data_IF_047078851073
#
_entry.id   IF_047078851073
#
_cell.length_a   1.000
_cell.length_b   1.000
_cell.length_c   1.000
_cell.angle_alpha   90.00
_cell.angle_beta   90.00
_cell.angle_gamma   90.00
#
_symmetry.space_group_name_H-M   'P 1'
#
loop_
_entity.id
_entity.type
_entity.pdbx_description
1 polymer ?
#
# COMPACT_ATOMS: atom_id res chain seq x y z
N UNK A 1 -10.14 25.43 39.54
CA UNK A 1 -9.52 24.39 40.39
C UNK A 1 -9.70 23.15 39.97
N UNK A 2 -10.43 22.91 38.99
CA UNK A 2 -10.97 21.64 38.28
C UNK A 2 -9.68 21.18 37.34
N UNK A 3 -9.26 22.38 36.18
CA UNK A 3 -8.83 21.49 35.61
C UNK A 3 -7.12 21.25 36.03
N UNK A 4 -7.00 21.75 37.16
CA UNK A 4 -5.12 21.65 37.64
C UNK A 4 -5.83 19.91 38.20
N UNK A 5 -6.59 19.76 38.30
CA UNK A 5 -6.77 18.10 39.04
C UNK A 5 -7.31 17.06 38.06
N UNK A 6 -7.88 17.57 37.00
CA UNK A 6 -8.00 16.96 35.76
C UNK A 6 -6.39 16.45 34.93
N UNK A 7 -5.53 17.28 34.84
CA UNK A 7 -4.21 17.39 34.64
C UNK A 7 -3.72 16.44 35.28
N UNK A 8 -3.71 17.23 36.71
CA UNK A 8 -3.08 15.21 38.04
C UNK A 8 -3.48 14.16 37.37
N UNK A 9 -4.73 14.51 37.62
CA UNK A 9 -5.28 12.69 36.92
C UNK A 9 -5.04 12.25 35.66
N UNK A 10 -4.57 13.18 34.66
CA UNK A 10 -4.17 12.39 33.47
C UNK A 10 -2.70 12.30 33.34
N UNK A 11 -1.91 12.87 34.05
CA UNK A 11 -0.46 13.01 34.12
C UNK A 11 -0.17 11.38 34.97
N UNK A 12 -1.14 11.08 36.22
CA UNK A 12 -0.67 9.85 36.61
C UNK A 12 -1.40 8.78 35.83
N UNK A 13 -2.41 8.76 34.93
CA UNK A 13 -3.22 7.55 34.27
C UNK A 13 -1.47 7.41 33.60
N UNK A 14 -1.12 8.76 32.65
CA UNK A 14 0.10 8.06 31.44
C UNK A 14 1.35 7.59 32.39
N UNK A 15 1.36 7.92 33.63
CA UNK A 15 3.10 7.20 34.30
C UNK A 15 2.58 6.03 34.29
N UNK A 16 1.21 5.61 34.88
CA UNK A 16 1.37 3.98 35.14
C UNK A 16 0.99 3.35 33.84
N UNK A 17 0.41 4.22 32.54
CA UNK A 17 0.73 3.32 31.50
C UNK A 17 1.77 3.00 30.55
N UNK A 18 2.77 3.92 31.39
CA UNK A 18 4.30 4.04 30.78
C UNK A 18 4.67 2.81 31.81
N UNK A 19 4.67 2.92 33.15
CA UNK A 19 5.35 1.61 33.64
C UNK A 19 4.83 0.43 33.20
N UNK A 20 3.61 0.47 33.15
CA UNK A 20 3.34 -1.34 32.50
C UNK A 20 3.64 -1.32 31.35
N UNK A 21 3.94 -0.80 30.73
CA UNK A 21 4.90 -0.69 28.85
C UNK A 21 6.27 -0.94 29.09
N UNK A 22 6.84 -0.26 30.25
CA UNK A 22 8.26 -0.74 30.19
C UNK A 22 8.29 -1.88 31.34
N UNK A 23 7.11 -2.15 31.62
CA UNK A 23 7.13 -3.86 32.73
C UNK A 23 6.84 -4.75 31.64
N UNK A 24 6.03 -4.79 30.56
CA UNK A 24 6.00 -5.62 29.20
C UNK A 24 6.30 -5.88 28.44
N UNK A 25 7.07 -4.19 28.13
CA UNK A 25 8.05 -4.73 26.89
C UNK A 25 9.74 -4.39 27.35
N UNK A 26 10.02 -3.92 28.47
CA UNK A 26 11.00 -3.48 28.68
C UNK A 26 11.86 -2.14 27.93
N UNK A 27 11.38 -1.32 28.06
CA UNK A 27 11.87 0.30 27.68
C UNK A 27 12.95 1.09 28.40
N UNK A 28 13.43 0.45 29.26
CA UNK A 28 13.96 1.76 30.20
C UNK A 28 15.42 0.86 30.24
N UNK A 29 16.41 2.05 30.41
CA UNK A 29 17.49 2.09 29.59
C UNK A 29 18.68 1.98 28.92
N UNK A 30 19.17 2.86 28.75
CA UNK A 30 20.15 3.42 27.00
C UNK A 30 20.42 2.68 26.13
N UNK A 31 20.06 3.29 24.85
CA UNK A 31 19.97 2.30 23.74
C UNK A 31 21.70 2.65 23.37
N UNK A 32 22.64 2.68 23.92
CA UNK A 32 24.27 2.35 22.91
C UNK A 32 23.69 1.56 21.88
N UNK A 33 24.33 1.57 20.87
CA UNK A 33 24.57 1.01 19.88
C UNK A 33 24.67 -0.62 20.30
N UNK A 34 23.44 -1.90 19.43
CA UNK A 34 24.07 -2.93 19.24
C UNK A 34 22.73 -4.26 18.99
N UNK A 35 23.04 -4.40 17.60
CA UNK A 35 22.69 -5.77 16.93
C UNK A 35 20.90 -5.73 17.90
N UNK A 36 19.88 -6.15 17.35
CA UNK A 36 18.85 -6.41 17.42
C UNK A 36 18.35 -7.35 18.54
N UNK A 37 17.22 -7.05 19.97
CA UNK A 37 17.09 -7.47 20.79
C UNK A 37 16.28 -8.82 20.64
N UNK A 38 16.93 -10.07 21.21
CA UNK A 38 15.70 -10.93 21.74
C UNK A 38 14.62 -11.01 21.21
N UNK A 39 13.95 -10.24 21.81
CA UNK A 39 12.62 -9.91 21.87
C UNK A 39 11.97 -9.59 20.29
N UNK A 40 12.40 -8.41 19.77
CA UNK A 40 12.18 -8.49 18.58
C UNK A 40 12.26 -9.28 17.34
N UNK A 41 13.33 -10.03 17.63
CA UNK A 41 13.72 -11.37 16.25
C UNK A 41 12.30 -12.31 16.86
N UNK A 42 12.02 -12.76 18.21
CA UNK A 42 10.53 -13.35 18.15
C UNK A 42 9.57 -12.77 17.79
N UNK A 43 9.23 -11.99 17.68
CA UNK A 43 8.09 -10.91 17.21
C UNK A 43 8.12 -10.95 15.43
N UNK A 44 9.30 -10.54 15.47
CA UNK A 44 9.69 -10.95 13.93
C UNK A 44 9.28 -12.01 13.39
N UNK A 45 9.79 -13.34 14.08
CA UNK A 45 9.93 -14.66 13.38
C UNK A 45 8.37 -14.99 13.27
N UNK A 46 7.67 -14.97 14.33
CA UNK A 46 6.34 -15.29 14.63
C UNK A 46 5.15 -14.46 13.69
N UNK A 47 5.59 -12.74 13.06
CA UNK A 47 5.21 -12.16 12.13
C UNK A 47 5.29 -12.87 10.74
N UNK A 48 6.22 -13.58 10.84
CA UNK A 48 7.15 -14.41 9.25
C UNK A 48 6.50 -16.11 9.33
N UNK A 49 6.21 -16.43 10.68
CA UNK A 49 5.34 -17.75 11.08
C UNK A 49 4.02 -17.32 10.60
N UNK A 50 3.01 -16.29 11.43
CA UNK A 50 2.15 -16.34 10.25
C UNK A 50 1.80 -15.72 8.86
N UNK A 51 2.68 -15.00 8.57
CA UNK A 51 2.65 -14.78 7.40
C UNK A 51 2.97 -16.11 6.03
N UNK A 52 3.45 -17.84 6.63
CA UNK A 52 3.84 -18.30 5.99
C UNK A 52 2.35 -19.29 5.93
N UNK A 53 1.83 -18.99 7.03
CA UNK A 53 0.77 -19.84 7.23
C UNK A 53 -0.44 -19.50 6.40
N UNK A 54 -0.02 -17.90 6.43
CA UNK A 54 -1.47 -16.88 5.76
C UNK A 54 -1.61 -17.41 4.32
N UNK A 55 -0.08 -17.16 3.39
CA UNK A 55 -0.02 -17.61 2.50
C UNK A 55 -0.60 -18.73 1.90
N UNK A 56 -0.73 -19.61 2.60
CA UNK A 56 -0.90 -20.94 2.22
C UNK A 56 -2.63 -21.39 2.29
N UNK A 57 -3.50 -19.89 3.32
CA UNK A 57 -4.37 -20.00 3.38
C UNK A 57 -5.29 -19.24 1.99
N UNK A 58 -5.07 -18.35 1.82
CA UNK A 58 -5.21 -17.60 0.45
C UNK A 58 -4.68 -17.81 -0.90
N UNK A 59 -4.05 -19.25 -0.89
CA UNK A 59 -2.95 -19.73 -1.90
C UNK A 59 -2.60 -18.75 -2.63
N UNK A 60 -1.85 -17.83 -2.75
CA UNK A 60 -1.44 -16.58 -3.28
C UNK A 60 -1.07 -17.15 -4.85
N UNK A 61 -0.46 -18.41 -4.85
CA UNK A 61 -0.32 -19.03 -5.98
C UNK A 61 -1.04 -18.91 -6.96
N UNK A 62 -2.65 -19.30 -6.50
CA UNK A 62 -3.96 -19.40 -7.41
C UNK A 62 -3.65 -17.86 -7.67
N UNK A 63 -3.81 -16.89 -7.32
CA UNK A 63 -3.05 -15.55 -7.77
C UNK A 63 -2.86 -15.56 -8.74
N UNK A 64 -1.49 -15.42 -8.80
CA UNK A 64 -0.02 -15.48 -9.39
C UNK A 64 -0.51 -16.14 -10.96
N UNK A 65 -1.47 -17.29 -10.42
CA UNK A 65 -1.59 -18.54 -11.88
C UNK A 65 -2.82 -17.83 -12.45
N UNK A 66 -3.66 -17.05 -12.05
CA UNK A 66 -4.81 -16.34 -12.56
C UNK A 66 -4.03 -15.11 -13.93
N UNK A 67 -2.94 -14.88 -13.70
CA UNK A 67 -2.03 -13.78 -14.56
C UNK A 67 -2.14 -14.23 -16.21
N UNK A 68 -2.14 -15.41 -16.69
CA UNK A 68 -2.03 -16.31 -17.43
C UNK A 68 -3.65 -16.40 -18.13
N UNK A 69 -4.74 -16.36 -17.48
CA UNK A 69 -6.00 -16.30 -17.79
C UNK A 69 -6.52 -14.36 -18.15
N UNK A 70 -5.49 -13.65 -18.01
CA UNK A 70 -5.54 -12.01 -18.11
C UNK A 70 -4.64 -11.73 -19.32
N UNK A 71 -3.95 -12.03 -19.89
CA UNK A 71 -3.70 -11.69 -21.24
C UNK A 71 -3.89 -10.99 -21.64
N UNK A 72 -4.90 -11.34 -22.24
CA UNK A 72 -5.58 -10.01 -23.07
C UNK A 72 -5.89 -9.11 -23.23
N UNK A 73 -5.47 -8.05 -23.53
CA UNK A 73 -5.42 -6.33 -23.18
C UNK A 73 -6.96 -5.98 -23.61
N UNK A 74 -7.95 -6.66 -24.83
CA UNK A 74 -9.33 -6.38 -24.71
C UNK A 74 -10.31 -6.42 -23.72
N UNK A 75 -10.11 -8.19 -23.33
CA UNK A 75 -10.71 -8.64 -22.24
C UNK A 75 -10.82 -7.88 -20.94
N UNK A 76 -9.28 -7.29 -20.74
CA UNK A 76 -8.63 -6.80 -19.50
C UNK A 76 -9.41 -5.52 -19.37
N UNK A 77 -9.79 -4.75 -20.64
CA UNK A 77 -10.30 -3.30 -20.45
C UNK A 77 -12.13 -3.59 -20.53
N UNK A 78 -12.44 -4.48 -21.10
CA UNK A 78 -14.19 -5.01 -21.05
C UNK A 78 -14.39 -4.95 -19.63
N UNK A 79 -13.48 -5.95 -18.59
CA UNK A 79 -13.51 -6.50 -17.53
C UNK A 79 -13.24 -5.19 -16.54
N UNK A 80 -12.46 -4.22 -16.85
CA UNK A 80 -12.56 -2.98 -16.02
C UNK A 80 -13.75 -1.98 -16.33
N UNK A 81 -13.69 -1.62 -17.01
CA UNK A 81 -15.00 -0.69 -17.69
C UNK A 81 -16.46 -1.28 -17.03
N UNK A 82 -16.74 -2.57 -16.60
CA UNK A 82 -17.97 -3.55 -16.35
C UNK A 82 -17.68 -3.84 -14.45
N UNK A 83 -16.29 -4.12 -13.94
CA UNK A 83 -16.25 -4.16 -12.81
C UNK A 83 -15.69 -2.99 -11.96
N UNK A 84 -15.03 -2.02 -12.21
CA UNK A 84 -13.77 -0.97 -11.44
C UNK A 84 -14.78 0.39 -12.03
N UNK A 85 -14.85 1.28 -10.98
CA UNK A 85 -15.51 2.59 -11.08
C UNK A 85 -14.62 3.70 -11.25
N UNK A 86 -13.86 3.69 -12.20
CA UNK A 86 -12.90 4.97 -13.07
C UNK A 86 -13.32 6.15 -12.99
N UNK A 87 -12.92 6.99 -11.91
CA UNK A 87 -13.54 8.21 -11.94
C UNK A 87 -12.20 9.73 -12.03
N UNK A 88 -12.52 10.41 -12.70
CA UNK A 88 -11.69 11.19 -12.42
C UNK A 88 -11.10 11.93 -11.50
N UNK A 89 -9.36 11.80 -11.74
CA UNK A 89 -9.01 12.67 -10.26
C UNK A 89 -9.04 14.19 -10.88
N UNK A 90 -9.69 15.37 -10.11
CA UNK A 90 -9.77 16.67 -10.84
C UNK A 90 -8.60 17.53 -9.83
N UNK A 91 -8.04 18.04 -10.53
CA UNK A 91 -7.08 19.16 -10.63
C UNK A 91 -6.41 19.15 -9.04
N UNK A 92 -7.46 19.75 -8.83
CA UNK A 92 -7.07 19.87 -7.08
C UNK A 92 -7.10 19.22 -6.44
N UNK A 93 -7.22 18.02 -6.24
CA UNK A 93 -7.09 16.47 -5.36
C UNK A 93 -5.68 15.87 -6.02
N UNK A 94 -5.49 15.91 -7.17
CA UNK A 94 -4.02 15.76 -8.05
C UNK A 94 -2.98 16.84 -7.42
N UNK A 95 -3.16 18.08 -6.93
CA UNK A 95 -2.63 18.61 -6.68
C UNK A 95 -2.10 18.38 -5.82
N UNK A 96 -3.19 18.28 -4.83
CA UNK A 96 -3.10 17.41 -2.80
C UNK A 96 -1.99 16.32 -3.22
N UNK A 97 -2.34 15.79 -3.86
CA UNK A 97 -1.47 13.92 -3.48
C UNK A 97 -0.60 14.58 -4.19
N UNK A 98 -0.07 14.93 -5.56
CA UNK A 98 1.29 15.30 -5.79
C UNK A 98 1.71 15.80 -4.56
N UNK A 99 1.83 17.06 -4.44
CA UNK A 99 1.92 17.88 -3.16
C UNK A 99 2.22 17.23 -1.32
N UNK A 100 1.40 16.41 -1.14
CA UNK A 100 1.21 15.53 -0.26
C UNK A 100 2.92 15.60 0.50
N UNK A 101 3.19 14.82 0.33
CA UNK A 101 4.60 14.82 0.80
C UNK A 101 5.83 14.79 0.24
N UNK A 102 5.84 15.79 -0.69
CA UNK A 102 6.96 16.62 -1.22
C UNK A 102 7.79 17.37 -0.21
N UNK A 103 7.34 17.73 0.71
CA UNK A 103 7.76 19.24 1.68
C UNK A 103 8.88 18.10 2.09
N UNK A 104 8.49 17.04 3.21
CA UNK A 104 8.96 16.51 3.69
C UNK A 104 10.02 15.34 3.26
N UNK A 105 9.48 14.74 1.70
CA UNK A 105 9.95 13.97 1.22
C UNK A 105 10.53 14.09 -0.25
N UNK A 106 11.30 15.36 -0.63
CA UNK A 106 11.61 16.06 -1.63
C UNK A 106 12.00 15.04 -2.64
N UNK A 107 12.67 13.58 -2.20
CA UNK A 107 12.84 12.72 -3.17
C UNK A 107 11.95 12.32 -3.82
N UNK A 108 10.57 12.27 -3.75
CA UNK A 108 9.52 11.97 -4.81
C UNK A 108 9.47 12.87 -5.91
N UNK A 109 9.70 14.32 -5.86
CA UNK A 109 9.84 14.62 -7.57
C UNK A 109 11.08 14.01 -8.27
N UNK A 110 11.62 13.21 -8.15
CA UNK A 110 12.24 12.17 -9.24
C UNK A 110 11.74 11.16 -10.15
N UNK A 111 10.40 11.22 -9.73
CA UNK A 111 9.23 10.62 -11.06
C UNK A 111 8.93 9.60 -10.56
N UNK A 112 8.65 9.08 -9.28
CA UNK A 112 7.98 7.76 -8.47
C UNK A 112 6.45 8.27 -9.01
N UNK A 113 5.96 6.84 -9.34
CA UNK A 113 4.47 7.20 -9.29
C UNK A 113 3.61 7.08 -7.43
N UNK A 114 3.06 8.26 -7.35
CA UNK A 114 2.14 8.32 -5.89
C UNK A 114 1.36 7.99 -6.11
N UNK A 115 0.89 7.07 -5.19
CA UNK A 115 -0.30 6.23 -5.33
C UNK A 115 -1.05 6.65 -3.66
N UNK A 116 -2.62 6.75 -3.44
CA UNK A 116 -2.78 6.59 -1.74
C UNK A 116 -3.94 5.63 -1.98
N UNK A 117 -4.30 4.27 -1.21
CA UNK A 117 -5.31 3.77 -1.23
C UNK A 117 -5.55 3.62 0.08
N UNK A 118 -7.29 3.89 0.09
CA UNK A 118 -8.13 4.01 1.09
C UNK A 118 -8.62 2.27 1.15
N UNK A 119 -8.93 1.64 2.20
CA UNK A 119 -9.66 0.80 1.84
C UNK A 119 -10.17 0.17 3.38
N UNK A 120 -12.11 0.37 3.11
CA UNK A 120 -12.81 -0.05 4.31
C UNK A 120 -13.13 -1.50 3.95
N UNK A 121 -13.11 -2.44 5.41
CA UNK A 121 -13.21 -3.38 5.70
C UNK A 121 -14.30 -3.81 6.55
N UNK A 122 -15.14 -4.57 5.88
CA UNK A 122 -16.91 -4.65 6.74
C UNK A 122 -16.66 -6.65 6.88
N UNK A 123 -17.18 -6.57 7.54
CA UNK A 123 -17.47 -8.39 7.84
C UNK A 123 -19.06 -8.33 8.46
N UNK A 124 -20.02 -8.86 7.78
CA UNK A 124 -21.30 -9.10 7.63
C UNK A 124 -22.11 -7.79 8.03
N UNK A 125 -21.53 -7.09 7.28
CA UNK A 125 -22.13 -5.31 6.97
C UNK A 125 -21.71 -4.58 8.02
N UNK A 126 -21.16 -5.00 8.79
CA UNK A 126 -20.11 -4.37 9.77
C UNK A 126 -18.91 -3.39 9.78
N UNK A 127 -18.97 -2.24 10.19
CA UNK A 127 -17.10 -1.94 9.95
C UNK A 127 -16.52 -2.25 10.70
N UNK A 128 -15.21 -2.67 10.36
CA UNK A 128 -13.91 -4.13 11.28
C UNK A 128 -12.77 -2.64 11.00
N UNK A 129 -12.39 -1.98 9.54
CA UNK A 129 -10.97 -1.20 10.23
C UNK A 129 -11.30 -0.64 8.30
N UNK A 130 -10.83 1.17 8.65
CA UNK A 130 -10.18 2.00 7.67
C UNK A 130 -8.94 2.12 8.09
N UNK A 131 -8.35 1.33 6.45
CA UNK A 131 -6.80 1.50 6.64
C UNK A 131 -6.42 2.80 5.63
N UNK A 132 -5.57 3.95 5.80
CA UNK A 132 -5.44 4.65 4.64
C UNK A 132 -3.40 4.34 4.35
N UNK A 133 -3.31 3.70 3.05
CA UNK A 133 -1.92 3.45 2.37
C UNK A 133 -1.41 4.02 1.80
N UNK A 134 -0.10 4.56 1.61
CA UNK A 134 1.01 5.09 0.56
C UNK A 134 1.67 4.53 -0.25
N UNK A 135 1.49 3.79 -1.46
CA UNK A 135 2.88 3.48 -2.09
C UNK A 135 3.23 4.38 -3.38
N UNK A 136 4.09 3.86 -3.61
CA UNK A 136 5.50 4.29 -4.47
C UNK A 136 6.07 3.58 -5.54
N UNK A 137 6.06 3.82 -6.81
CA UNK A 137 6.63 2.86 -8.00
C UNK A 137 7.98 2.58 -7.46
N UNK A 138 8.80 1.41 -8.10
CA UNK A 138 10.20 1.37 -7.86
C UNK A 138 10.50 0.39 -7.35
N UNK A 139 11.97 -0.42 -7.94
CA UNK A 139 12.11 -1.33 -7.19
C UNK A 139 13.05 -1.37 -5.83
N UNK A 140 13.62 -2.36 -5.55
CA UNK A 140 14.71 -2.03 -3.95
C UNK A 140 15.65 -1.45 -4.13
N UNK A 141 16.69 -1.27 -5.08
CA UNK A 141 18.10 -0.55 -5.48
C UNK A 141 17.44 0.63 -5.32
N UNK A 142 16.69 1.68 -6.31
CA UNK A 142 15.75 2.67 -6.27
C UNK A 142 15.50 3.40 -5.54
N UNK A 143 14.69 2.23 -4.25
CA UNK A 143 14.12 2.84 -3.39
C UNK A 143 15.17 3.37 -2.46
N UNK A 144 16.07 2.23 -2.06
CA UNK A 144 16.91 2.58 -1.14
C UNK A 144 18.33 3.61 -1.70
N UNK A 145 18.53 3.73 -2.74
CA UNK A 145 19.61 4.90 -3.82
C UNK A 145 18.92 6.38 -3.27
N UNK A 146 17.66 6.05 -3.22
CA UNK A 146 16.87 7.91 -3.41
C UNK A 146 16.67 8.16 -1.73
N UNK A 147 15.73 7.12 -1.22
CA UNK A 147 15.61 7.25 0.19
C UNK A 147 16.27 6.90 1.23
N UNK A 148 17.69 6.31 1.00
CA UNK A 148 18.60 5.91 2.03
C UNK A 148 18.29 4.17 2.38
N UNK A 149 19.04 3.73 3.13
CA UNK A 149 19.32 2.23 3.69
C UNK A 149 19.07 2.62 5.67
N UNK A 150 18.07 2.51 6.43
CA UNK A 150 16.74 2.11 5.73
C UNK A 150 16.52 3.30 5.24
N UNK A 151 15.18 3.40 4.18
CA UNK A 151 14.48 3.74 3.24
C UNK A 151 13.58 4.69 4.18
N UNK A 152 13.97 6.84 3.86
CA UNK A 152 12.78 7.18 5.06
C UNK A 152 12.18 7.52 4.03
N UNK A 153 10.46 6.70 3.79
CA UNK A 153 9.03 7.08 3.82
C UNK A 153 8.13 7.65 4.22
N UNK A 154 7.39 8.41 3.50
CA UNK A 154 5.93 8.34 4.28
C UNK A 154 5.71 7.60 5.23
N UNK A 155 5.24 7.64 6.79
CA UNK A 155 5.16 6.81 7.93
C UNK A 155 3.70 5.15 7.35
N UNK A 156 3.38 6.20 6.30
CA UNK A 156 1.62 4.97 6.21
C UNK A 156 2.42 4.15 4.88
N UNK A 157 3.45 3.81 4.31
CA UNK A 157 3.83 3.63 2.89
C UNK A 157 3.67 2.41 3.41
N UNK A 158 3.21 1.38 1.96
CA UNK A 158 3.68 -0.14 1.85
C UNK A 158 4.70 -0.57 1.82
N UNK A 159 5.05 -1.19 3.35
CA UNK A 159 6.69 -1.79 3.32
C UNK A 159 6.83 -3.30 2.66
N UNK A 160 7.20 -3.52 0.96
CA UNK A 160 7.27 -4.80 0.63
C UNK A 160 8.56 -5.01 1.16
N UNK A 161 9.70 -4.11 1.83
CA UNK A 161 11.25 -4.18 1.97
C UNK A 161 11.85 -5.34 3.00
N UNK A 162 10.29 -5.35 4.03
CA UNK A 162 10.64 -6.32 5.27
C UNK A 162 10.07 -7.62 4.66
N UNK A 163 9.38 -7.83 3.71
CA UNK A 163 9.21 -8.95 2.85
C UNK A 163 9.06 -9.35 1.82
N UNK A 164 10.73 -8.81 1.09
CA UNK A 164 11.06 -8.81 -0.04
C UNK A 164 11.05 -10.35 -0.78
N UNK A 165 11.63 -11.37 -0.08
CA UNK A 165 11.11 -12.71 -0.91
C UNK A 165 10.40 -13.42 -0.93
N UNK A 166 9.08 -12.82 -0.61
CA UNK A 166 7.50 -13.23 -0.79
C UNK A 166 7.15 -12.71 -1.97
N UNK A 167 7.80 -10.91 -1.68
CA UNK A 167 7.19 -10.34 -2.76
C UNK A 167 7.43 -10.59 -4.13
N UNK A 168 8.58 -10.83 -3.93
CA UNK A 168 9.71 -11.34 -5.26
C UNK A 168 8.65 -12.24 -5.93
N UNK A 169 8.06 -13.29 -5.07
CA UNK A 169 7.31 -14.48 -5.56
C UNK A 169 6.07 -13.54 -6.26
N UNK A 170 5.97 -13.48 -5.59
CA UNK A 170 4.55 -12.89 -5.83
C UNK A 170 4.11 -12.06 -7.16
N UNK A 171 5.68 -11.35 -7.32
CA UNK A 171 5.75 -10.61 -8.64
C UNK A 171 6.18 -11.12 -9.70
N UNK A 172 6.19 -12.32 -9.75
CA UNK A 172 6.60 -13.86 -10.96
C UNK A 172 5.92 -13.32 -12.02
N UNK A 173 6.06 -13.07 -13.00
CA UNK A 173 5.18 -12.85 -14.40
C UNK A 173 4.72 -11.81 -14.22
N UNK A 174 4.58 -11.13 -13.30
CA UNK A 174 3.80 -9.83 -13.23
C UNK A 174 4.61 -8.60 -14.83
N UNK A 175 3.96 -9.10 -15.65
CA UNK A 175 4.69 -8.22 -16.68
C UNK A 175 3.18 -7.37 -17.66
N UNK A 176 3.24 -6.23 -18.54
CA UNK A 176 2.54 -5.77 -19.69
C UNK A 176 2.26 -6.79 -19.93
N UNK A 177 1.02 -6.36 -21.80
CA UNK A 177 0.73 -7.07 -22.67
C UNK A 177 1.89 -7.46 -23.47
N UNK A 178 3.00 -6.84 -23.41
CA UNK A 178 4.17 -7.12 -24.28
C UNK A 178 5.15 -7.82 -23.02
N UNK A 179 4.59 -8.65 -22.55
CA UNK A 179 5.59 -8.98 -21.83
C UNK A 179 6.89 -7.67 -20.56
N UNK A 180 6.58 -7.03 -20.52
CA UNK A 180 7.61 -6.22 -20.13
C UNK A 180 7.58 -6.43 -18.70
N UNK A 181 8.55 -6.12 -17.60
CA UNK A 181 8.39 -6.46 -16.11
C UNK A 181 7.72 -5.15 -16.20
N UNK A 182 6.77 -5.18 -15.43
CA UNK A 182 6.05 -4.11 -13.98
C UNK A 182 6.06 -4.48 -12.62
N UNK A 183 6.78 -5.42 -12.21
CA UNK A 183 6.80 -6.08 -10.74
C UNK A 183 6.87 -4.95 -9.78
N UNK A 184 7.31 -3.74 -10.01
CA UNK A 184 7.37 -2.78 -9.12
C UNK A 184 6.30 -1.61 -8.80
N UNK A 185 5.65 -1.58 -9.90
CA UNK A 185 4.14 -0.97 -10.09
C UNK A 185 3.50 -0.37 -8.12
N UNK A 186 3.22 0.99 -8.06
CA UNK A 186 2.26 0.69 -6.77
C UNK A 186 1.25 0.12 -6.87
N UNK A 187 -0.02 -0.24 -7.46
CA UNK A 187 -0.66 -1.00 -7.43
C UNK A 187 -0.57 -2.38 -7.15
N UNK A 188 0.86 -2.65 -7.66
CA UNK A 188 1.23 -4.49 -7.58
C UNK A 188 1.62 -4.43 -6.17
N UNK A 189 2.23 -3.45 -5.48
CA UNK A 189 2.89 -3.80 -3.91
C UNK A 189 1.22 -3.73 -2.84
N UNK A 190 0.38 -2.48 -3.41
CA UNK A 190 -1.17 -2.23 -2.90
C UNK A 190 -1.71 -3.80 -2.84
N UNK A 191 -1.43 -4.35 -3.95
CA UNK A 191 -2.58 -5.90 -3.63
C UNK A 191 -1.72 -6.55 -3.47
N UNK A 192 -0.28 -7.18 -3.24
CA UNK A 192 0.24 -7.93 -1.98
C UNK A 192 -0.02 -7.54 -0.92
N UNK A 193 0.28 -6.33 -0.24
CA UNK A 193 -0.13 -5.78 1.19
C UNK A 193 -1.20 -6.16 1.16
N UNK A 194 -2.68 -5.68 0.68
CA UNK A 194 -3.80 -5.96 0.34
C UNK A 194 -4.24 -7.69 0.72
N UNK A 195 -3.72 -8.66 -0.04
CA UNK A 195 -3.93 -9.70 0.34
C UNK A 195 -3.52 -10.40 1.33
N UNK A 196 -2.00 -9.76 1.86
CA UNK A 196 -1.45 -10.08 3.10
C UNK A 196 -1.75 -9.80 4.26
N UNK A 197 -2.29 -8.78 4.63
CA UNK A 197 -2.40 -8.09 5.72
C UNK A 197 -4.21 -7.53 6.26
N UNK A 198 -4.98 -7.29 4.84
CA UNK A 198 -6.37 -6.83 4.93
C UNK A 198 -7.23 -8.31 3.93
N UNK A 199 -6.95 -8.78 3.62
CA UNK A 199 -8.22 -9.75 2.79
C UNK A 199 -8.95 -10.61 3.53
N UNK A 200 -8.17 -11.28 4.87
CA UNK A 200 -8.89 -12.16 6.02
C UNK A 200 -9.45 -11.78 6.67
N UNK A 201 -9.40 -9.91 7.14
CA UNK A 201 -10.32 -9.58 8.59
C UNK A 201 -12.02 -8.87 8.09
N UNK A 202 -12.26 -9.01 6.88
CA UNK A 202 -13.99 -8.76 6.49
C UNK A 202 -14.23 -9.85 5.36
N UNK A 203 -15.21 -9.96 5.03
CA UNK A 203 -16.35 -10.17 3.66
C UNK A 203 -16.69 -9.38 2.53
N UNK A 204 -16.12 -8.14 3.02
CA UNK A 204 -16.85 -6.95 2.25
C UNK A 204 -15.61 -6.03 2.11
N UNK A 205 -15.51 -5.36 0.92
CA UNK A 205 -14.30 -4.48 1.09
C UNK A 205 -14.99 -3.10 0.19
N UNK A 206 -14.19 -1.93 0.47
CA UNK A 206 -14.38 -0.91 -0.64
C UNK A 206 -12.63 -0.25 -0.51
N UNK A 207 -12.20 -0.38 -1.85
CA UNK A 207 -10.48 0.11 -2.42
C UNK A 207 -11.25 0.94 -3.34
N UNK A 208 -10.24 2.10 -2.40
CA UNK A 208 -10.38 3.64 -3.43
C UNK A 208 -8.88 3.67 -3.58
N UNK A 209 -8.51 4.03 -4.75
CA UNK A 209 -7.31 4.69 -5.44
C UNK A 209 -7.35 5.94 -5.85
N UNK A 210 -5.80 6.79 -5.63
CA UNK A 210 -5.95 7.86 -6.12
C UNK A 210 -4.48 7.71 -6.45
N UNK A 211 -4.24 8.24 -7.99
CA UNK A 211 -2.82 7.85 -8.38
C UNK A 211 -2.55 9.00 -9.18
N UNK A 212 -1.56 9.82 -9.23
CA UNK A 212 -1.10 11.14 -9.93
C UNK A 212 -0.94 10.76 -11.37
N UNK A 213 -0.75 9.73 -12.03
CA UNK A 213 -0.57 9.34 -13.28
C UNK A 213 -2.22 8.14 -13.54
N UNK A 214 -2.22 7.99 -15.02
CA UNK A 214 -3.53 6.97 -15.72
C UNK A 214 -2.93 5.88 -14.99
N UNK A 215 -4.26 5.09 -14.66
CA UNK A 215 -3.73 3.84 -14.53
C UNK A 215 -3.39 2.88 -15.92
N UNK A 216 -2.27 2.36 -15.48
CA UNK A 216 -1.85 1.75 -16.84
C UNK A 216 -2.03 -0.08 -17.14
N UNK A 217 -2.35 -0.46 -18.33
CA UNK A 217 -2.81 -1.68 -18.98
C UNK A 217 -2.73 -3.03 -17.72
N UNK A 218 -1.20 -2.98 -17.39
CA UNK A 218 -1.05 -4.09 -16.41
C UNK A 218 -1.49 -3.88 -14.92
N UNK A 219 -1.71 -2.77 -14.60
CA UNK A 219 -2.48 -2.10 -13.43
C UNK A 219 -4.02 -2.70 -13.70
N UNK A 220 -4.22 -2.32 -14.46
CA UNK A 220 -5.88 -2.46 -14.60
C UNK A 220 -5.98 -3.91 -14.44
N UNK A 221 -5.28 -4.38 -15.26
CA UNK A 221 -4.98 -6.43 -15.16
C UNK A 221 -5.11 -6.65 -13.92
N UNK A 222 -4.16 -6.50 -12.88
CA UNK A 222 -4.19 -6.51 -11.56
C UNK A 222 -5.25 -6.35 -10.36
N UNK A 223 -5.76 -5.31 -10.59
CA UNK A 223 -7.30 -5.01 -10.11
C UNK A 223 -8.58 -5.91 -10.68
N UNK A 224 -8.39 -6.17 -11.69
CA UNK A 224 -9.47 -6.92 -12.40
C UNK A 224 -9.11 -8.32 -11.47
N UNK A 225 -8.24 -9.18 -11.96
CA UNK A 225 -7.86 -10.38 -10.80
C UNK A 225 -8.18 -9.87 -10.07
N UNK A 226 -7.62 -9.18 -8.56
CA UNK A 226 -8.49 -9.26 -7.13
C UNK A 226 -9.67 -9.17 -7.28
N UNK A 227 -10.29 -8.71 -7.79
CA UNK A 227 -11.69 -8.68 -8.12
C UNK A 227 -12.35 -10.09 -8.13
N UNK A 228 -11.62 -10.31 -9.41
CA UNK A 228 -12.34 -11.86 -9.63
C UNK A 228 -11.76 -12.73 -8.68
N UNK A 229 -10.95 -12.78 -8.28
CA UNK A 229 -10.21 -14.06 -7.59
C UNK A 229 -10.93 -13.88 -5.92
N UNK A 230 -11.06 -12.18 -5.11
CA UNK A 230 -11.88 -11.98 -4.20
C UNK A 230 -13.21 -12.73 -4.51
N UNK A 231 -14.00 -12.76 -4.95
CA UNK A 231 -15.09 -13.04 -5.44
C UNK A 231 -14.92 -15.02 -5.57
N UNK A 232 -14.56 -15.30 -5.97
CA UNK A 232 -14.00 -17.01 -6.27
C UNK A 232 -13.60 -17.22 -4.64
N UNK A 233 -13.47 -16.40 -3.79
CA UNK A 233 -13.01 -17.10 -2.58
C UNK A 233 -14.77 -16.26 -1.41
N UNK A 234 -15.88 -15.99 -2.10
CA UNK A 234 -17.25 -15.73 -1.83
C UNK A 234 -17.25 -13.79 -0.71
N UNK A 235 -16.30 -13.44 -1.03
CA UNK A 235 -15.62 -12.01 -0.51
C UNK A 235 -16.60 -10.78 -1.77
N UNK A 236 -17.22 -9.66 -1.06
CA UNK A 236 -17.71 -8.86 -1.75
C UNK A 236 -16.66 -8.06 -1.92
N UNK A 237 -16.25 -6.94 -3.29
CA UNK A 237 -15.47 -6.03 -3.51
C UNK A 237 -15.93 -5.15 -4.23
N UNK A 238 -15.68 -3.78 -4.13
CA UNK A 238 -15.76 -3.00 -4.68
C UNK A 238 -14.89 -1.65 -5.07
N UNK A 239 -14.17 -1.40 -6.43
CA UNK A 239 -12.92 -0.67 -6.09
C UNK A 239 -13.55 0.71 -7.24
N UNK A 240 -12.65 1.50 -6.84
CA UNK A 240 -13.01 2.88 -6.91
C UNK A 240 -11.65 3.50 -7.39
N UNK A 241 -11.39 4.18 -8.55
CA UNK A 241 -9.83 4.36 -9.36
C UNK A 241 -10.29 5.87 -9.64
N UNK A 242 -9.22 7.02 -8.92
CA UNK A 242 -8.99 8.22 -9.40
C UNK A 242 -8.14 8.18 -9.74
N UNK A 243 -8.07 8.44 -11.68
CA UNK A 243 -6.84 9.15 -11.94
C UNK A 243 -7.34 9.98 -13.24
N UNK A 244 -6.64 10.59 -13.74
CA UNK A 244 -6.81 10.97 -15.13
C UNK A 244 -5.98 10.28 -16.50
N UNK A 245 -6.57 9.50 -17.12
CA UNK A 245 -6.60 8.89 -18.60
C UNK A 245 -5.69 9.50 -19.24
N UNK A 246 -5.48 11.47 -19.52
CA UNK A 246 -4.54 12.13 -20.00
C UNK A 246 -2.92 12.00 -19.43
N UNK A 247 -2.99 11.72 -18.10
CA UNK A 247 -1.83 11.72 -17.97
C UNK A 247 -0.80 10.55 -17.75
N UNK A 248 -0.24 10.57 -18.77
CA UNK A 248 0.53 9.49 -19.01
C UNK A 248 2.32 9.14 -18.22
N UNK A 249 2.30 10.54 -18.12
CA UNK A 249 4.05 10.42 -17.25
C UNK A 249 3.85 12.22 -16.69
N UNK A 250 5.19 12.54 -15.72
CA UNK A 250 5.78 13.80 -15.40
C UNK A 250 5.46 15.01 -16.00
N UNK A 251 6.01 14.99 -17.71
CA UNK A 251 5.56 15.51 -18.24
C UNK A 251 3.75 16.18 -18.54
N UNK A 252 3.22 14.99 -18.71
CA UNK A 252 1.68 15.12 -18.99
C UNK A 252 1.16 15.99 -17.27
N UNK A 253 1.82 15.48 -15.92
CA UNK A 253 1.39 16.05 -14.61
C UNK A 253 1.76 17.44 -14.60
N UNK A 254 2.96 17.52 -14.79
CA UNK A 254 3.49 19.01 -15.08
C UNK A 254 2.68 20.07 -15.78
N UNK A 255 2.29 19.74 -17.18
CA UNK A 255 0.89 20.54 -18.03
C UNK A 255 0.11 20.66 -16.75
N UNK A 256 -0.44 19.46 -16.83
CA UNK A 256 -1.91 19.65 -15.71
C UNK A 256 -1.96 20.75 -14.43
N UNK A 257 -0.73 20.47 -14.05
CA UNK A 257 -0.38 21.21 -12.37
C UNK A 257 0.08 22.68 -12.66
N UNK A 258 0.02 22.66 -14.21
CA UNK A 258 0.94 23.95 -14.62
C UNK A 258 2.05 24.36 -13.72
N UNK A 259 2.91 23.35 -13.96
CA UNK A 259 4.01 23.38 -12.74
C UNK A 259 5.06 24.02 -13.78
N UNK A 260 5.75 25.14 -13.54
CA UNK A 260 7.26 26.18 -14.59
C UNK A 260 8.17 24.75 -14.86
N UNK A 261 8.45 24.61 -16.03
CA UNK A 261 9.78 23.86 -16.28
C UNK A 261 10.72 24.31 -15.63
N UNK A 262 11.62 24.15 -14.72
CA UNK A 262 13.01 24.34 -14.24
C UNK A 262 13.38 24.82 -15.63
N UNK A 263 14.12 25.58 -16.37
CA UNK A 263 15.41 25.34 -17.23
C UNK A 263 16.27 25.01 -17.03
#
# INVERSE_FOLDING_TARGET
MLIREFKKGVKNIFQKLVKLLNEIFGFGDEVADHASRPAERRVKKKQAEQARSFLKELKIEDYISLRSKFHDQELVEKLWKSKIINKKIFSSNLKKLYFKYMDAYPVLKKGFNQAEFKTIIKSKGKLIEEVEEFSISGDKTKLLDNFGNPPKLPPNTINVLDDWENFKKFVGGAGDFANRPRNYDSEIKYIFNFLKNHANKGDEFIIETSNIFKTCGSCKREFVMLENYLKTKGKKIKIIVFSDEMIKGTEDLKTVLKLKKKK
#
